data_IF_793650705706
#
_entry.id   IF_793650705706
#
_cell.length_a   1.000
_cell.length_b   1.000
_cell.length_c   1.000
_cell.angle_alpha   90.00
_cell.angle_beta   90.00
_cell.angle_gamma   90.00
#
_symmetry.space_group_name_H-M   'P 1'
#
loop_
_entity.id
_entity.type
_entity.pdbx_description
1 polymer ?
#
# COMPACT_ATOMS: atom_id res chain seq x y z
N UNK A 1 10.19 24.00 -23.50
CA UNK A 1 11.09 23.05 -23.75
C UNK A 1 11.42 22.48 -22.37
N UNK A 2 11.04 21.19 -22.02
CA UNK A 2 11.76 20.77 -20.73
C UNK A 2 13.33 20.97 -20.58
N UNK A 3 14.15 21.20 -19.34
CA UNK A 3 15.57 20.99 -19.39
C UNK A 3 16.20 19.14 -19.20
N UNK A 4 17.07 18.74 -19.63
CA UNK A 4 17.48 17.85 -19.86
C UNK A 4 17.18 16.95 -18.41
N UNK A 5 17.30 17.67 -17.34
CA UNK A 5 17.25 17.24 -16.08
C UNK A 5 15.32 17.08 -15.64
N UNK A 6 15.05 17.97 -16.09
CA UNK A 6 13.79 18.02 -16.17
C UNK A 6 12.95 16.61 -17.00
N UNK A 7 13.38 16.25 -17.88
CA UNK A 7 13.21 15.23 -18.85
C UNK A 7 13.78 13.66 -17.90
N UNK A 8 14.67 13.65 -17.76
CA UNK A 8 15.71 12.73 -16.81
C UNK A 8 14.68 12.30 -15.35
N UNK A 9 14.05 13.38 -14.51
CA UNK A 9 13.44 12.93 -13.58
C UNK A 9 11.82 12.52 -13.33
N UNK A 10 11.16 13.16 -15.03
CA UNK A 10 9.98 12.56 -15.12
C UNK A 10 10.01 11.14 -15.37
N UNK A 11 11.20 10.58 -16.17
CA UNK A 11 11.20 9.57 -16.47
C UNK A 11 11.50 8.54 -15.25
N UNK A 12 12.74 8.73 -13.90
CA UNK A 12 12.45 8.30 -13.19
C UNK A 12 10.98 7.98 -12.21
N UNK A 13 10.44 8.88 -12.53
CA UNK A 13 8.84 8.83 -11.66
C UNK A 13 8.18 7.85 -12.39
N UNK A 14 8.13 7.81 -13.65
CA UNK A 14 7.26 6.94 -14.73
C UNK A 14 7.58 5.54 -13.97
N UNK A 15 8.82 5.55 -14.21
CA UNK A 15 9.65 3.95 -14.27
C UNK A 15 9.35 3.64 -12.71
N UNK A 16 9.01 4.71 -11.81
CA UNK A 16 8.52 4.18 -10.38
C UNK A 16 7.60 3.70 -10.25
N UNK A 17 6.64 4.60 -11.02
CA UNK A 17 4.94 4.20 -10.84
C UNK A 17 4.58 3.29 -12.12
N UNK A 18 5.45 2.39 -12.69
CA UNK A 18 4.76 1.96 -13.66
C UNK A 18 4.09 0.71 -13.33
N UNK A 19 2.68 0.87 -14.11
CA UNK A 19 1.75 -0.53 -13.38
C UNK A 19 2.30 -2.14 -13.87
N UNK A 20 3.34 -2.32 -14.46
CA UNK A 20 3.40 -3.63 -15.08
C UNK A 20 3.94 -4.40 -13.97
N UNK A 21 3.95 -3.79 -12.81
CA UNK A 21 4.80 -4.58 -11.70
C UNK A 21 3.89 -4.47 -10.12
N UNK A 22 2.75 -3.65 -10.33
CA UNK A 22 1.86 -3.54 -9.80
C UNK A 22 2.27 -2.30 -8.17
N UNK A 23 2.71 -1.34 -9.07
CA UNK A 23 3.79 -0.43 -8.17
C UNK A 23 4.90 -0.93 -7.08
N UNK A 24 5.26 -2.29 -7.56
CA UNK A 24 6.58 -2.85 -7.02
C UNK A 24 7.60 -2.29 -6.40
N UNK A 25 8.15 -0.96 -7.43
CA UNK A 25 9.19 -0.16 -7.19
C UNK A 25 9.01 0.79 -5.95
N UNK A 26 7.79 1.21 -6.34
CA UNK A 26 7.20 2.04 -5.28
C UNK A 26 7.50 1.90 -4.23
N UNK A 27 6.91 0.40 -3.57
CA UNK A 27 6.36 -0.10 -2.61
C UNK A 27 7.82 -0.24 -1.75
N UNK A 28 8.56 -0.80 -2.38
CA UNK A 28 10.06 -1.02 -1.93
C UNK A 28 10.89 0.05 -1.48
N UNK A 29 10.60 1.43 -2.19
CA UNK A 29 11.00 2.30 -1.91
C UNK A 29 9.89 3.08 -0.99
N UNK A 30 8.69 3.11 -0.39
CA UNK A 30 8.06 3.48 0.46
C UNK A 30 8.11 2.83 1.83
N UNK A 31 8.70 1.33 1.63
CA UNK A 31 8.94 0.64 2.81
C UNK A 31 10.49 1.12 3.28
N UNK A 32 11.75 1.15 2.59
CA UNK A 32 12.68 1.91 2.97
C UNK A 32 12.58 3.40 3.22
N UNK A 33 11.62 4.46 3.22
CA UNK A 33 11.72 5.52 3.17
C UNK A 33 11.23 6.06 4.73
N UNK A 34 12.16 6.91 5.35
CA UNK A 34 11.93 7.53 6.91
C UNK A 34 10.38 7.86 7.16
N UNK A 35 9.66 8.02 8.00
CA UNK A 35 8.66 8.28 8.27
C UNK A 35 8.61 10.08 8.40
N UNK A 36 8.31 11.13 8.37
CA UNK A 36 6.98 11.10 7.91
C UNK A 36 6.59 11.13 6.40
N UNK A 37 5.68 9.90 5.77
CA UNK A 37 5.12 9.54 4.57
C UNK A 37 4.15 9.65 4.28
N UNK A 38 3.36 9.86 3.25
CA UNK A 38 2.41 9.55 2.65
C UNK A 38 2.16 8.72 1.59
N UNK A 39 1.23 7.52 1.38
CA UNK A 39 1.60 6.77 0.72
C UNK A 39 0.53 6.58 0.00
N UNK A 40 0.01 5.78 -1.46
CA UNK A 40 -0.64 6.19 -2.44
C UNK A 40 -1.83 5.72 -2.18
N UNK A 41 -2.93 6.26 -1.58
CA UNK A 41 -4.32 5.85 -1.00
C UNK A 41 -5.19 4.64 -1.79
N UNK A 42 -5.39 4.91 -3.14
CA UNK A 42 -5.75 4.22 -3.79
C UNK A 42 -5.47 2.29 -4.27
N UNK A 43 -3.73 2.46 -3.65
CA UNK A 43 -3.73 1.14 -3.53
C UNK A 43 -3.51 0.22 -2.46
N UNK A 44 -3.47 0.82 -1.38
CA UNK A 44 -3.59 0.26 -0.26
C UNK A 44 -5.82 -0.47 -0.79
N UNK A 45 -6.24 0.40 -0.76
CA UNK A 45 -7.67 -0.08 -0.97
C UNK A 45 -7.33 -1.07 -2.51
N UNK A 46 -6.62 -1.12 -3.30
CA UNK A 46 -7.26 -2.14 -4.09
C UNK A 46 -6.19 -3.57 -3.50
N UNK A 47 -4.96 -3.35 -2.42
CA UNK A 47 -4.45 -4.27 -1.96
C UNK A 47 -5.86 -5.04 -0.62
N UNK A 48 -6.28 -4.46 0.10
CA UNK A 48 -7.53 -4.75 1.18
C UNK A 48 -8.68 -5.23 -0.08
N UNK A 49 -9.01 -4.67 -0.92
CA UNK A 49 -9.90 -5.47 -1.96
C UNK A 49 -9.51 -6.83 -2.41
N UNK A 50 -8.63 -7.18 -3.05
CA UNK A 50 -8.03 -8.22 -3.26
C UNK A 50 -8.09 -9.25 -2.20
N UNK A 51 -7.45 -9.14 -1.11
CA UNK A 51 -7.49 -9.35 -0.01
C UNK A 51 -8.92 -10.34 0.49
N UNK A 52 -9.76 -9.09 0.71
CA UNK A 52 -11.24 -9.55 0.57
C UNK A 52 -11.79 -10.10 -0.42
N UNK A 53 -11.42 -10.68 -1.60
CA UNK A 53 -11.85 -11.60 -2.76
C UNK A 53 -11.47 -12.63 -2.57
N UNK A 54 -9.70 -12.88 -2.72
CA UNK A 54 -9.05 -14.36 -2.22
C UNK A 54 -9.62 -15.53 -1.56
N UNK A 55 -9.97 -15.30 -0.69
CA UNK A 55 -10.88 -16.41 0.12
C UNK A 55 -11.76 -15.65 1.28
N UNK A 56 -12.46 -16.70 1.51
CA UNK A 56 -13.94 -16.21 2.32
C UNK A 56 -13.33 -16.48 3.84
N UNK A 57 -14.11 -14.72 4.56
CA UNK A 57 -14.27 -14.61 6.17
C UNK A 57 -14.27 -15.77 7.05
N UNK A 58 -15.23 -16.44 6.50
CA UNK A 58 -16.00 -17.58 6.74
C UNK A 58 -15.47 -18.89 5.92
N UNK A 59 -15.32 -19.98 6.63
CA UNK A 59 -15.43 -21.00 5.81
C UNK A 59 -16.44 -22.76 6.73
N UNK A 60 -16.69 -22.93 5.36
CA UNK A 60 -17.79 -24.66 6.08
C UNK A 60 -16.57 -25.49 6.18
N UNK A 61 -16.87 -26.16 7.11
CA UNK A 61 -16.00 -27.48 7.20
C UNK A 61 -17.03 -28.46 8.25
N UNK A 62 -17.36 -29.39 7.56
CA UNK A 62 -18.53 -30.34 8.43
C UNK A 62 -19.52 -30.22 8.91
N UNK A 63 -20.13 -29.18 8.41
CA UNK A 63 -21.73 -28.94 8.31
C UNK A 63 -21.20 -27.44 9.90
N UNK A 64 -20.23 -26.98 10.00
CA UNK A 64 -20.08 -25.84 11.08
C UNK A 64 -19.42 -24.85 10.66
N UNK A 65 -19.78 -23.58 10.75
CA UNK A 65 -19.35 -22.14 9.90
C UNK A 65 -18.50 -21.89 10.77
N UNK A 66 -17.02 -21.77 10.43
CA UNK A 66 -15.89 -21.26 11.02
C UNK A 66 -15.10 -20.07 10.16
N UNK A 67 -14.79 -19.22 11.46
CA UNK A 67 -14.12 -17.95 11.32
C UNK A 67 -12.35 -18.18 10.82
N UNK A 68 -12.27 -17.47 9.83
CA UNK A 68 -11.19 -17.64 8.64
C UNK A 68 -9.95 -16.67 9.50
N UNK A 69 -9.25 -16.69 10.44
CA UNK A 69 -8.41 -15.89 11.42
C UNK A 69 -7.51 -15.67 10.61
N UNK A 70 -6.69 -17.02 9.79
CA UNK A 70 -5.36 -16.08 9.39
C UNK A 70 -6.05 -15.16 7.92
N UNK A 71 -7.09 -14.89 7.75
CA UNK A 71 -7.84 -13.59 6.60
C UNK A 71 -7.73 -12.64 6.90
N UNK A 72 -8.34 -12.92 8.70
CA UNK A 72 -8.19 -11.50 9.44
C UNK A 72 -6.68 -11.19 9.61
N UNK A 73 -5.85 -12.03 10.06
CA UNK A 73 -4.42 -11.52 10.67
C UNK A 73 -3.71 -11.09 9.75
N UNK A 74 -4.02 -11.41 8.40
CA UNK A 74 -3.41 -10.55 6.91
C UNK A 74 -3.83 -9.05 6.52
N UNK A 75 -5.57 -9.31 7.00
CA UNK A 75 -5.96 -7.98 6.63
C UNK A 75 -5.61 -6.60 7.86
N UNK A 76 -5.44 -7.28 9.20
CA UNK A 76 -4.74 -6.52 10.56
C UNK A 76 -3.44 -5.72 9.87
N UNK A 77 -2.71 -7.09 9.79
CA UNK A 77 -1.09 -6.31 9.09
C UNK A 77 -1.41 -5.20 8.40
N UNK A 78 -1.95 -5.66 7.40
CA UNK A 78 -2.10 -4.48 6.37
C UNK A 78 -2.39 -2.37 6.88
N UNK A 79 -3.53 -3.38 7.78
CA UNK A 79 -4.07 -2.03 8.50
C UNK A 79 -3.11 -1.48 9.43
N UNK A 80 -1.80 -2.51 10.12
CA UNK A 80 -1.64 -1.55 11.18
C UNK A 80 0.12 -1.14 9.95
N UNK A 81 0.19 -1.64 8.85
CA UNK A 81 1.13 -0.97 8.32
C UNK A 81 0.53 0.45 7.76
N UNK A 82 -0.73 0.70 7.43
CA UNK A 82 -1.34 2.26 6.73
C UNK A 82 -1.25 3.44 8.26
N UNK A 83 -1.90 2.60 9.18
CA UNK A 83 -1.87 3.64 10.74
C UNK A 83 -0.28 4.12 10.75
N UNK A 84 0.93 3.00 10.56
CA UNK A 84 1.77 3.20 10.93
C UNK A 84 2.09 4.87 10.36
N UNK A 85 2.07 4.75 8.86
CA UNK A 85 1.82 6.82 7.87
C UNK A 85 1.12 7.57 8.29
N UNK A 86 -0.11 7.27 9.01
CA UNK A 86 -1.30 8.21 10.20
C UNK A 86 -0.69 8.73 11.14
N UNK A 87 0.16 8.06 11.82
CA UNK A 87 0.62 8.42 13.23
C UNK A 87 1.28 9.38 13.32
N UNK A 88 2.13 9.76 12.47
CA UNK A 88 3.59 10.68 12.45
C UNK A 88 3.09 11.78 11.73
N UNK A 89 3.10 13.11 12.09
CA UNK A 89 2.89 14.31 11.51
C UNK A 89 3.91 14.40 10.63
N UNK A 90 3.79 15.64 9.48
CA UNK A 90 4.67 16.09 8.98
C UNK A 90 5.29 17.40 9.74
N UNK A 91 6.47 17.92 9.94
CA UNK A 91 6.74 18.64 10.69
C UNK A 91 6.90 19.75 9.81
N UNK A 92 6.13 20.40 9.38
CA UNK A 92 6.13 21.66 8.51
C UNK A 92 4.74 22.53 9.45
N UNK A 93 5.00 23.82 9.49
CA UNK A 93 4.38 24.85 9.72
C UNK A 93 3.49 25.13 8.88
N UNK A 94 2.14 25.64 8.90
CA UNK A 94 0.91 25.90 7.84
C UNK A 94 1.44 27.45 7.67
N UNK A 95 1.47 27.77 6.55
CA UNK A 95 1.44 29.31 6.12
C UNK A 95 0.16 29.50 5.90
#
# INVERSE_FOLDING_TARGET
>A
RLSKQSRAFVTLVDDMLGEDSHFKLYFEKLRQSPLPVVPFIANNQTRIAQMKEKHNMIVLSTGEILINFRKFQQIGEHLCEIQQYQNMPYDIVPN
#
